data_IF_252766571166
#
_entry.id   IF_252766571166
#
_cell.length_a   1.000
_cell.length_b   1.000
_cell.length_c   1.000
_cell.angle_alpha   90.00
_cell.angle_beta   90.00
_cell.angle_gamma   90.00
#
_symmetry.space_group_name_H-M   'P 1'
#
loop_
_entity.id
_entity.type
_entity.pdbx_description
1 polymer ?
#
# COMPACT_ATOMS: atom_id res chain seq x y z
N UNK A 1 -3.11 -15.47 -21.86
CA UNK A 1 -4.56 -15.57 -21.39
C UNK A 1 -4.72 -16.16 -19.59
N UNK A 2 -4.17 -17.37 -19.84
CA UNK A 2 -3.55 -18.24 -18.52
C UNK A 2 -2.87 -17.28 -17.44
N UNK A 3 -1.69 -16.51 -17.81
CA UNK A 3 -0.95 -16.19 -17.12
C UNK A 3 -1.05 -14.98 -15.90
N UNK A 4 -2.23 -14.13 -16.72
CA UNK A 4 -2.22 -12.76 -16.50
C UNK A 4 -3.66 -12.78 -15.16
N UNK A 5 -4.53 -13.80 -15.37
CA UNK A 5 -5.30 -14.16 -14.15
C UNK A 5 -4.32 -14.50 -12.57
N UNK A 6 -3.93 -14.87 -12.97
CA UNK A 6 -2.73 -15.59 -11.87
C UNK A 6 -1.75 -14.35 -11.30
N UNK A 7 -1.50 -13.47 -11.89
CA UNK A 7 -0.24 -12.29 -11.24
C UNK A 7 -1.79 -11.57 -10.84
N UNK A 8 -2.86 -11.21 -11.32
CA UNK A 8 -3.99 -10.29 -11.04
C UNK A 8 -4.33 -10.42 -9.62
N UNK A 9 -4.80 -11.84 -9.48
CA UNK A 9 -5.21 -12.57 -7.97
C UNK A 9 -3.74 -12.49 -6.89
N UNK A 10 -2.27 -12.00 -7.25
CA UNK A 10 -1.57 -11.60 -6.26
C UNK A 10 -1.38 -10.23 -6.01
N UNK A 11 -1.99 -9.54 -6.69
CA UNK A 11 -1.96 -8.25 -6.58
C UNK A 11 -3.40 -7.69 -5.61
N UNK A 12 -4.34 -8.57 -5.26
CA UNK A 12 -5.57 -8.17 -4.73
C UNK A 12 -5.14 -7.70 -3.60
N UNK A 13 -6.30 -6.98 -2.83
CA UNK A 13 -6.35 -6.48 -1.83
C UNK A 13 -6.46 -8.46 -0.68
N UNK A 14 -7.41 -8.67 -1.58
CA UNK A 14 -7.54 -9.76 -0.58
C UNK A 14 -6.29 -10.93 0.06
N UNK A 15 -5.43 -10.33 -1.13
CA UNK A 15 -4.49 -11.49 -1.27
C UNK A 15 -3.20 -11.01 -0.46
N UNK A 16 -2.91 -9.80 -0.10
CA UNK A 16 -2.88 -8.61 0.87
C UNK A 16 -2.86 -9.09 1.95
N UNK A 17 -4.44 -9.36 2.76
CA UNK A 17 -4.68 -9.33 3.32
C UNK A 17 -4.36 -10.65 4.20
N UNK A 18 -4.14 -11.77 3.54
CA UNK A 18 -3.90 -13.07 3.63
C UNK A 18 -2.64 -13.68 4.01
N UNK A 19 -1.73 -12.40 2.94
CA UNK A 19 -0.74 -12.81 3.43
C UNK A 19 -0.10 -12.02 4.78
N UNK A 20 -0.52 -11.10 5.07
CA UNK A 20 -0.33 -9.82 5.96
C UNK A 20 -1.11 -11.02 7.57
N UNK A 21 -2.18 -11.82 7.41
CA UNK A 21 -2.29 -12.04 8.47
C UNK A 21 -1.15 -13.46 8.79
N UNK A 22 -0.90 -14.32 7.79
CA UNK A 22 0.41 -15.35 7.64
C UNK A 22 1.47 -14.50 8.49
N UNK A 23 1.97 -13.63 8.54
CA UNK A 23 3.22 -12.10 8.91
C UNK A 23 2.55 -12.31 10.31
N UNK A 24 1.56 -11.87 10.88
CA UNK A 24 1.36 -11.24 11.82
C UNK A 24 1.13 -13.13 12.42
N UNK A 25 0.28 -14.27 12.39
CA UNK A 25 0.76 -15.51 12.65
C UNK A 25 2.13 -15.73 13.15
N UNK A 26 2.91 -15.83 12.22
CA UNK A 26 4.39 -15.85 12.24
C UNK A 26 5.25 -15.39 13.52
N UNK A 27 4.99 -13.90 13.36
CA UNK A 27 5.57 -13.05 14.67
C UNK A 27 4.81 -13.31 15.87
N UNK A 28 3.75 -13.53 16.04
CA UNK A 28 2.90 -14.06 17.45
C UNK A 28 2.95 -15.66 17.80
N UNK A 29 3.15 -16.23 16.97
CA UNK A 29 4.15 -17.82 17.14
C UNK A 29 5.31 -18.00 18.38
N UNK A 30 6.30 -16.72 18.50
CA UNK A 30 7.24 -16.66 18.83
C UNK A 30 8.87 -17.54 18.49
N UNK A 31 8.38 -18.53 17.64
CA UNK A 31 9.24 -19.46 17.18
C UNK A 31 10.26 -19.08 16.04
N UNK A 32 10.23 -17.54 16.19
CA UNK A 32 11.08 -16.96 14.78
C UNK A 32 12.02 -16.52 15.45
N UNK A 33 13.49 -15.99 14.64
CA UNK A 33 14.50 -15.23 14.88
C UNK A 33 14.49 -13.97 15.02
N UNK A 34 14.93 -13.30 15.31
CA UNK A 34 15.13 -11.56 15.24
C UNK A 34 15.81 -11.41 13.46
N UNK A 35 16.15 -12.05 13.15
CA UNK A 35 17.18 -11.90 11.24
C UNK A 35 15.04 -11.53 10.73
N UNK A 36 14.73 -13.06 10.37
CA UNK A 36 13.37 -13.59 10.32
C UNK A 36 12.28 -12.52 10.33
N UNK A 37 12.01 -12.45 11.98
CA UNK A 37 11.01 -11.52 12.58
C UNK A 37 11.27 -9.88 11.80
N UNK A 38 12.34 -8.93 11.94
CA UNK A 38 12.73 -7.92 11.07
C UNK A 38 12.27 -8.12 9.21
N UNK A 39 12.74 -9.00 9.02
CA UNK A 39 11.80 -9.46 7.38
C UNK A 39 10.15 -9.39 7.64
N UNK A 40 9.91 -10.42 8.04
CA UNK A 40 8.36 -10.64 8.15
C UNK A 40 7.62 -9.06 8.48
N UNK A 41 7.97 -8.60 9.51
CA UNK A 41 7.53 -6.72 9.58
C UNK A 41 8.42 -5.96 8.56
N UNK A 42 9.22 -5.78 7.60
CA UNK A 42 9.08 -5.44 6.56
C UNK A 42 8.29 -5.71 5.81
N UNK A 43 7.96 -6.93 4.95
CA UNK A 43 7.00 -7.00 4.34
C UNK A 43 5.75 -6.78 4.51
N UNK A 44 5.62 -6.76 5.52
CA UNK A 44 4.26 -6.83 6.33
C UNK A 44 3.77 -5.07 5.83
N UNK A 45 4.49 -4.31 6.32
CA UNK A 45 4.57 -2.74 5.82
C UNK A 45 4.49 -2.67 4.84
N UNK A 46 5.40 -3.25 3.75
CA UNK A 46 5.41 -2.78 2.24
C UNK A 46 4.06 -3.80 1.42
N UNK A 47 3.05 -4.97 2.09
CA UNK A 47 1.78 -5.06 1.59
C UNK A 47 0.53 -4.06 2.28
N UNK A 48 1.15 -3.21 3.70
CA UNK A 48 0.12 -2.57 4.22
C UNK A 48 -0.10 -1.31 2.98
N UNK A 49 1.11 -0.49 2.75
CA UNK A 49 1.23 0.56 1.84
C UNK A 49 0.74 0.13 0.62
N UNK A 50 0.70 -0.78 -0.20
CA UNK A 50 0.33 -1.52 -1.07
C UNK A 50 -1.21 -1.20 -1.13
N UNK A 51 -1.86 -1.68 0.26
CA UNK A 51 -3.30 -1.60 0.43
C UNK A 51 -4.05 -0.40 0.38
N UNK A 52 -2.97 0.44 1.13
CA UNK A 52 -3.36 2.01 1.22
C UNK A 52 -3.66 2.61 -0.74
N UNK A 53 -2.33 1.78 -1.05
CA UNK A 53 -2.64 2.63 -2.44
C UNK A 53 -3.66 2.42 -3.36
N UNK A 54 -3.69 1.30 -3.55
CA UNK A 54 -5.16 0.63 -3.87
C UNK A 54 -6.41 1.35 -3.28
N UNK A 55 -6.48 1.57 -2.07
CA UNK A 55 -7.95 2.19 -1.55
C UNK A 55 -7.66 3.60 -2.34
N UNK A 56 -6.73 4.26 -2.02
CA UNK A 56 -6.40 5.63 -2.33
C UNK A 56 -6.82 5.46 -3.83
N UNK A 57 -6.36 4.49 -4.94
CA UNK A 57 -6.70 5.01 -5.99
C UNK A 57 -8.51 4.73 -6.36
N UNK A 58 -8.74 3.82 -5.66
CA UNK A 58 -10.42 3.17 -5.89
C UNK A 58 -10.99 4.78 -5.48
N UNK A 59 -11.05 5.04 -4.02
CA UNK A 59 -11.33 6.35 -3.98
C UNK A 59 -11.23 7.59 -4.67
N UNK A 60 -10.19 7.85 -5.27
CA UNK A 60 -9.98 9.11 -6.06
C UNK A 60 -11.31 8.40 -7.97
N UNK A 61 -11.22 6.97 -8.01
CA UNK A 61 -11.44 6.14 -9.28
C UNK A 61 -13.70 7.07 -8.67
N UNK A 62 -14.05 6.66 -7.73
CA UNK A 62 -15.20 6.64 -7.21
C UNK A 62 -15.85 8.56 -7.38
N UNK A 63 -14.84 9.13 -6.45
CA UNK A 63 -15.06 10.65 -6.44
C UNK A 63 -15.08 11.44 -8.29
N UNK A 64 -14.66 10.86 -9.13
CA UNK A 64 -14.27 11.01 -10.42
C UNK A 64 -15.72 10.57 -10.72
N UNK A 65 -16.24 9.97 -10.51
CA UNK A 65 -17.81 9.04 -11.16
C UNK A 65 -19.06 10.12 -10.70
N UNK A 66 -18.52 10.29 -9.25
CA UNK A 66 -19.74 11.04 -9.03
C UNK A 66 -19.64 12.69 -9.31
N UNK A 67 -18.20 13.21 -9.14
CA UNK A 67 -18.27 14.55 -9.87
C UNK A 67 -18.52 14.44 -11.62
N UNK A 68 -18.83 13.05 -12.40
CA UNK A 68 -19.31 13.32 -13.66
C UNK A 68 -20.97 13.40 -13.89
N UNK A 69 -21.27 12.82 -12.53
CA UNK A 69 -22.55 12.63 -12.30
C UNK A 69 -23.29 14.08 -11.72
N UNK A 70 -23.06 14.65 -11.19
CA UNK A 70 -23.51 15.56 -10.28
C UNK A 70 -22.78 17.17 -11.15
N UNK A 71 -22.03 17.18 -11.81
CA UNK A 71 -21.62 18.03 -12.70
C UNK A 71 -21.40 19.49 -11.59
N UNK A 72 -20.71 19.14 -10.29
CA UNK A 72 -20.44 19.99 -9.16
C UNK A 72 -18.68 20.05 -9.21
N UNK A 73 -18.97 21.41 -9.30
CA UNK A 73 -16.69 21.56 -8.79
C UNK A 73 -16.41 21.28 -7.54
N UNK A 74 -15.73 20.98 -6.96
CA UNK A 74 -14.69 20.59 -5.96
C UNK A 74 -14.79 20.63 -4.73
N UNK A 75 -14.48 19.59 -4.20
CA UNK A 75 -14.01 19.74 -2.86
C UNK A 75 -12.70 19.50 -2.78
N UNK A 76 -11.53 20.12 -2.54
CA UNK A 76 -9.96 19.62 -3.06
C UNK A 76 -9.63 19.88 -1.91
N UNK A 77 -9.97 18.19 -1.51
CA UNK A 77 -8.87 17.56 -0.70
C UNK A 77 -7.52 17.54 -0.94
N UNK A 78 -6.27 18.48 -0.09
CA UNK A 78 -5.01 19.01 0.32
C UNK A 78 -4.58 17.09 0.20
N UNK A 79 -3.93 17.10 -0.58
CA UNK A 79 -3.10 15.63 -0.61
C UNK A 79 -2.00 16.17 0.08
N UNK A 80 -2.14 15.89 1.56
CA UNK A 80 -0.63 16.39 2.76
C UNK A 80 0.54 15.36 2.36
N UNK A 81 -0.09 14.57 1.64
CA UNK A 81 1.32 13.37 1.61
C UNK A 81 2.06 13.74 -0.23
N UNK A 82 2.09 14.64 -0.19
CA UNK A 82 3.14 15.44 -1.45
C UNK A 82 4.50 14.69 -0.71
N UNK A 83 4.98 13.79 -1.11
CA UNK A 83 6.38 12.86 -0.85
C UNK A 83 7.12 13.91 -0.55
N UNK A 84 7.99 14.00 0.58
CA UNK A 84 8.63 14.99 1.10
C UNK A 84 10.01 14.06 0.93
N UNK A 85 9.90 12.98 0.31
CA UNK A 85 11.42 12.21 -0.35
C UNK A 85 11.75 12.22 -1.57
N UNK A 86 12.29 13.64 -1.61
CA UNK A 86 13.14 14.02 -2.93
C UNK A 86 14.22 14.87 -2.36
N UNK A 87 14.68 15.29 -1.19
CA UNK A 87 15.56 16.43 -0.41
C UNK A 87 16.79 15.10 0.38
N UNK A 88 17.33 13.71 -0.26
CA UNK A 88 18.47 13.47 0.71
C UNK A 88 19.41 13.01 -0.38
N UNK A 89 19.89 14.11 -1.44
CA UNK A 89 21.61 14.14 -2.00
C UNK A 89 21.66 15.52 -1.38
N UNK A 90 23.05 15.08 -0.85
CA UNK A 90 23.98 16.05 -0.19
C UNK A 90 23.94 17.49 0.60
N UNK A 91 24.33 16.83 1.73
CA UNK A 91 24.53 17.76 2.68
C UNK A 91 25.88 16.52 3.82
N UNK A 92 26.54 16.16 3.34
CA UNK A 92 27.49 15.69 4.02
C UNK A 92 29.04 15.93 2.71
N UNK A 93 29.56 16.64 2.70
CA UNK A 93 30.81 17.42 2.59
C UNK A 93 31.09 18.86 2.12
N UNK A 94 30.88 19.91 2.95
CA UNK A 94 32.06 21.05 3.41
C UNK A 94 31.57 21.85 4.54
#
# INVERSE_FOLDING_TARGET
MAKEKKEKDKESIESYLEQIELIVDSLESGDIDLEEGIKNYEKGMELIKKCASILKKSRLRVEQLKKREDGDEGDDFYDEDEDEDEKDEKEELF
#
